data_IF_744865760969
#
_entry.id   IF_744865760969
#
_cell.length_a   1.000
_cell.length_b   1.000
_cell.length_c   1.000
_cell.angle_alpha   90.00
_cell.angle_beta   90.00
_cell.angle_gamma   90.00
#
_symmetry.space_group_name_H-M   'P 1'
#
loop_
_entity.id
_entity.type
_entity.pdbx_description
1 polymer ?
#
# COMPACT_ATOMS: atom_id res chain seq x y z
N UNK A 1 -2.32 1.70 -19.77
CA UNK A 1 -1.43 1.02 -19.55
C UNK A 1 -1.64 -0.34 -19.98
N UNK A 2 -1.15 -1.12 -20.76
CA UNK A 2 -1.55 -2.23 -21.61
C UNK A 2 -1.58 -3.10 -21.06
N UNK A 3 -1.42 -3.47 -19.32
CA UNK A 3 -1.31 -4.28 -18.64
C UNK A 3 -0.71 -5.74 -18.81
N UNK A 4 -0.35 -5.94 -19.77
CA UNK A 4 0.75 -7.01 -20.46
C UNK A 4 2.03 -6.58 -20.64
N UNK A 5 3.15 -7.80 -20.06
CA UNK A 5 4.26 -7.84 -19.79
C UNK A 5 5.09 -7.71 -21.93
N UNK A 6 6.14 -7.03 -22.04
CA UNK A 6 6.46 -7.33 -23.06
C UNK A 6 7.80 -6.55 -23.10
N UNK A 7 8.61 -7.58 -23.87
CA UNK A 7 10.37 -6.82 -24.30
C UNK A 7 10.21 -5.97 -25.11
N UNK A 8 9.43 -6.05 -26.35
CA UNK A 8 9.75 -5.19 -27.50
C UNK A 8 8.60 -4.31 -27.64
N UNK A 9 8.71 -3.73 -28.62
CA UNK A 9 7.77 -2.06 -28.60
C UNK A 9 6.13 -3.02 -29.80
N UNK A 10 7.04 -3.80 -30.35
CA UNK A 10 5.66 -4.42 -31.35
C UNK A 10 5.61 -5.40 -30.63
N UNK A 11 5.49 -5.80 -29.56
CA UNK A 11 4.79 -7.05 -29.48
C UNK A 11 3.24 -6.77 -29.09
N UNK A 12 2.70 -7.86 -29.85
CA UNK A 12 1.34 -7.75 -29.49
C UNK A 12 0.85 -8.83 -28.11
N UNK A 13 -0.37 -8.61 -27.42
CA UNK A 13 -1.21 -9.24 -26.38
C UNK A 13 -0.51 -10.34 -26.58
N UNK A 14 -0.76 -11.07 -25.59
CA UNK A 14 -0.96 -12.80 -25.20
C UNK A 14 -1.42 -13.33 -26.18
N UNK A 15 -1.01 -14.41 -26.58
CA UNK A 15 -2.12 -14.98 -27.91
C UNK A 15 -1.96 -16.71 -27.66
N UNK A 16 -2.64 -17.12 -28.43
CA UNK A 16 -2.79 -18.83 -28.21
C UNK A 16 -1.88 -19.33 -29.96
N UNK A 17 -1.63 -20.05 -30.53
CA UNK A 17 -1.54 -20.72 -31.72
C UNK A 17 -2.09 -20.49 -32.26
N UNK A 18 -3.27 -20.14 -32.23
CA UNK A 18 -4.49 -19.88 -33.38
C UNK A 18 -4.47 -18.02 -33.24
N UNK A 19 -3.64 -17.59 -32.55
CA UNK A 19 -3.93 -16.37 -32.95
C UNK A 19 -4.80 -15.53 -31.80
N UNK A 20 -5.56 -15.72 -31.30
CA UNK A 20 -6.56 -15.43 -30.16
C UNK A 20 -5.87 -15.21 -29.19
N UNK A 21 -6.76 -13.99 -28.33
CA UNK A 21 -6.41 -13.27 -27.01
C UNK A 21 -6.66 -14.57 -26.38
N UNK A 22 -5.11 -14.26 -25.38
CA UNK A 22 -5.57 -15.11 -24.06
C UNK A 22 -6.12 -14.26 -23.36
N UNK A 23 -7.08 -14.28 -22.24
CA UNK A 23 -7.63 -14.19 -21.20
C UNK A 23 -6.80 -14.08 -19.81
N UNK A 24 -6.32 -12.79 -19.40
CA UNK A 24 -5.66 -12.76 -17.99
C UNK A 24 -6.06 -13.96 -16.63
N UNK A 25 -5.51 -15.25 -16.97
CA UNK A 25 -5.46 -16.21 -15.21
C UNK A 25 -5.30 -15.55 -14.04
N UNK A 26 -6.33 -15.52 -13.32
CA UNK A 26 -5.81 -14.95 -11.51
C UNK A 26 -5.56 -15.95 -10.71
N UNK A 27 -4.68 -15.65 -10.10
CA UNK A 27 -3.91 -16.64 -9.62
C UNK A 27 -4.28 -16.32 -8.13
N UNK A 28 -3.82 -17.11 -6.83
CA UNK A 28 -3.88 -17.31 -5.47
C UNK A 28 -4.23 -16.03 -4.77
N UNK A 29 -2.99 -15.22 -5.00
CA UNK A 29 -2.44 -14.17 -4.41
C UNK A 29 -2.96 -13.02 -5.26
N UNK A 30 -3.94 -12.77 -6.12
CA UNK A 30 -4.48 -12.01 -6.84
C UNK A 30 -3.54 -11.43 -7.68
N UNK A 31 -2.48 -11.85 -7.95
CA UNK A 31 -1.90 -11.55 -9.13
C UNK A 31 -2.33 -12.39 -10.74
N UNK A 32 -1.52 -11.74 -11.83
CA UNK A 32 -2.25 -12.34 -13.20
C UNK A 32 -0.95 -13.55 -13.64
N UNK A 33 -1.60 -14.36 -14.46
CA UNK A 33 -0.82 -15.23 -14.98
C UNK A 33 -1.18 -14.91 -17.01
N UNK A 34 -0.56 -15.84 -17.48
CA UNK A 34 -0.83 -15.71 -19.11
C UNK A 34 -0.08 -14.39 -19.51
N UNK A 35 0.79 -13.88 -19.17
CA UNK A 35 1.66 -12.63 -19.35
C UNK A 35 1.36 -11.25 -19.12
N UNK A 36 -0.17 -11.20 -18.61
CA UNK A 36 -0.72 -10.17 -17.67
C UNK A 36 -0.27 -10.15 -16.24
N UNK A 37 0.41 -8.28 -16.54
CA UNK A 37 0.54 -7.71 -15.30
C UNK A 37 0.22 -7.21 -13.96
N UNK A 38 -0.91 -6.66 -14.37
CA UNK A 38 -2.64 -6.60 -13.72
C UNK A 38 -1.97 -5.91 -12.53
N UNK A 39 -1.55 -4.71 -12.26
CA UNK A 39 -0.86 -3.73 -10.96
C UNK A 39 -1.99 -3.19 -10.60
N UNK A 40 -2.84 -3.60 -11.42
CA UNK A 40 -4.19 -2.78 -10.09
C UNK A 40 -4.68 -4.09 -9.37
N UNK A 41 -4.54 -4.98 -9.26
CA UNK A 41 -4.23 -6.46 -8.09
C UNK A 41 -3.43 -6.82 -7.43
N UNK A 42 -2.24 -5.65 -7.50
CA UNK A 42 -0.96 -5.70 -6.41
C UNK A 42 -1.75 -5.42 -5.51
N UNK A 43 -1.53 -5.76 -3.90
CA UNK A 43 -1.68 -5.80 -3.03
C UNK A 43 -1.57 -4.30 -2.38
N UNK A 44 -0.64 -3.67 -2.14
CA UNK A 44 0.21 -2.60 -2.35
C UNK A 44 -0.43 -1.36 -3.14
N UNK A 45 -1.22 -1.61 -4.86
CA UNK A 45 -1.64 -0.75 -5.30
C UNK A 45 -3.59 -0.87 -5.01
N UNK A 46 -3.91 -2.06 -4.88
CA UNK A 46 -5.37 -1.94 -4.36
C UNK A 46 -5.65 -1.75 -3.05
N UNK A 47 -4.92 -2.39 -2.68
CA UNK A 47 -5.45 -1.59 -0.97
C UNK A 47 -5.00 0.48 -0.54
N UNK A 48 -4.04 0.76 -1.90
CA UNK A 48 -4.29 2.28 -1.80
C UNK A 48 -5.42 3.08 -2.19
N UNK A 49 -6.03 2.27 -3.15
CA UNK A 49 -6.93 2.83 -3.75
C UNK A 49 -8.29 2.63 -2.79
N UNK A 50 -8.32 1.27 -1.82
CA UNK A 50 -9.23 1.64 -0.84
C UNK A 50 -8.83 2.68 0.47
N UNK A 51 -7.70 2.86 0.54
CA UNK A 51 -6.92 4.13 1.27
C UNK A 51 -7.60 5.37 1.14
N UNK A 52 -7.67 5.69 -0.23
CA UNK A 52 -8.03 6.81 -1.05
C UNK A 52 -9.22 6.80 -0.66
N UNK A 53 -10.15 5.81 -0.30
CA UNK A 53 -11.80 5.53 -0.52
C UNK A 53 -11.62 6.18 1.04
N UNK A 54 -11.22 5.55 2.19
CA UNK A 54 -11.49 5.81 3.65
C UNK A 54 -10.92 7.12 3.89
N UNK A 55 -10.26 7.75 2.97
CA UNK A 55 -9.70 9.32 3.21
C UNK A 55 -10.33 10.09 2.61
N UNK A 56 -11.22 10.02 2.09
CA UNK A 56 -11.95 10.76 1.00
C UNK A 56 -12.91 12.06 1.23
N UNK A 57 -12.53 12.88 1.29
CA UNK A 57 -13.05 14.28 1.56
C UNK A 57 -11.99 14.75 2.90
N UNK A 58 -10.90 14.21 3.13
CA UNK A 58 -10.07 15.23 3.78
C UNK A 58 -8.74 15.81 3.34
N UNK A 59 -8.38 16.81 3.91
CA UNK A 59 -7.04 17.44 3.63
C UNK A 59 -5.80 16.62 3.64
N UNK A 60 -4.70 16.87 3.79
CA UNK A 60 -3.67 16.43 4.05
C UNK A 60 -3.03 17.47 5.52
N UNK A 61 -2.68 16.91 6.46
CA UNK A 61 -1.99 17.32 7.75
C UNK A 61 -1.00 16.94 8.20
N UNK A 62 -0.21 17.58 9.17
CA UNK A 62 0.55 16.88 10.05
C UNK A 62 1.94 16.02 9.39
N UNK A 63 2.10 17.25 8.28
CA UNK A 63 3.52 16.40 7.47
C UNK A 63 5.20 16.72 8.26
N UNK A 64 5.29 15.27 7.97
CA UNK A 64 6.74 15.37 8.55
C UNK A 64 7.13 14.95 7.78
N UNK A 65 9.16 15.19 7.79
CA UNK A 65 10.31 14.59 6.94
C UNK A 65 11.38 15.04 7.71
N UNK A 66 12.05 14.13 7.38
CA UNK A 66 13.49 14.21 8.04
C UNK A 66 14.48 15.33 7.18
N UNK A 67 14.34 15.96 6.03
CA UNK A 67 14.65 16.90 5.54
C UNK A 67 15.49 16.52 4.43
N UNK A 68 15.25 14.95 4.17
CA UNK A 68 15.74 14.34 2.77
C UNK A 68 15.11 13.13 2.66
N UNK A 69 15.06 11.66 2.18
CA UNK A 69 14.71 10.68 1.71
C UNK A 69 13.57 10.20 2.45
N UNK A 70 13.30 11.00 3.36
CA UNK A 70 12.24 10.49 4.59
C UNK A 70 10.64 11.46 4.60
N UNK A 71 9.59 11.18 4.02
CA UNK A 71 8.38 11.32 4.66
C UNK A 71 7.17 10.97 5.26
N UNK A 72 6.41 11.45 6.02
CA UNK A 72 4.95 11.17 6.35
C UNK A 72 3.82 12.26 6.25
N UNK A 73 2.90 11.69 6.44
CA UNK A 73 1.72 12.53 6.53
C UNK A 73 0.11 12.13 6.87
N UNK A 74 -0.69 12.71 7.75
CA UNK A 74 -2.08 12.54 7.70
C UNK A 74 -2.62 12.53 6.58
N UNK A 75 -4.29 11.99 6.91
CA UNK A 75 -5.26 12.64 5.94
C UNK A 75 -6.84 12.59 6.54
N UNK A 76 -6.42 13.97 7.16
CA UNK A 76 -7.81 14.32 8.09
C UNK A 76 -7.18 12.58 9.50
N UNK A 77 -8.28 13.28 9.76
CA UNK A 77 -8.52 11.64 11.22
C UNK A 77 -8.30 10.50 10.48
N UNK A 78 -8.58 9.91 9.27
CA UNK A 78 -8.97 9.00 8.57
C UNK A 78 -7.71 7.85 7.81
N UNK A 79 -6.73 8.50 8.14
CA UNK A 79 -5.33 7.66 7.43
C UNK A 79 -3.92 8.54 7.65
N UNK A 80 -2.69 7.55 7.80
CA UNK A 80 -1.79 7.99 7.69
C UNK A 80 -0.68 7.43 6.71
N UNK A 81 0.02 7.95 6.24
CA UNK A 81 1.53 7.32 5.32
C UNK A 81 2.71 7.93 5.52
N UNK A 82 3.68 6.95 5.52
CA UNK A 82 5.53 6.98 5.95
C UNK A 82 5.86 6.59 4.35
N UNK A 83 6.85 6.85 4.28
CA UNK A 83 7.76 6.36 2.83
C UNK A 83 9.14 6.58 3.19
N UNK A 84 10.23 5.86 2.68
CA UNK A 84 11.35 6.02 3.21
C UNK A 84 11.66 5.66 1.61
N UNK A 85 12.82 6.62 0.42
CA UNK A 85 13.47 5.90 -0.11
C UNK A 85 15.12 6.03 -0.07
N UNK A 86 15.54 6.30 1.42
CA UNK A 86 16.73 5.77 1.68
C UNK A 86 17.02 5.69 3.73
N UNK A 87 17.86 5.14 4.20
CA UNK A 87 17.57 5.02 5.01
C UNK A 87 16.45 4.22 6.31
N UNK A 88 16.70 3.22 7.61
CA UNK A 88 15.44 3.51 8.18
C UNK A 88 14.73 4.74 8.97
N UNK A 89 13.35 4.13 8.84
CA UNK A 89 12.49 4.99 9.70
C UNK A 89 12.32 3.98 11.03
N UNK A 90 12.67 5.06 12.21
CA UNK A 90 11.86 4.11 13.66
C UNK A 90 11.90 5.57 14.57
N UNK A 91 10.50 5.84 14.07
CA UNK A 91 9.59 7.43 15.16
C UNK A 91 8.24 6.70 15.64
N UNK A 92 8.14 8.00 16.94
CA UNK A 92 7.20 8.24 16.98
C UNK A 92 6.41 8.71 16.24
N UNK A 93 5.34 9.35 15.83
CA UNK A 93 5.13 9.84 14.68
C UNK A 93 3.47 10.49 15.15
N UNK A 94 2.78 11.28 15.12
CA UNK A 94 1.54 11.87 15.32
C UNK A 94 0.80 11.55 13.73
N UNK A 95 -0.18 10.61 13.94
CA UNK A 95 -0.57 9.52 12.83
C UNK A 95 -2.30 10.49 12.69
N UNK A 96 -2.41 11.18 13.77
CA UNK A 96 -3.79 11.72 13.35
C UNK A 96 -5.36 10.83 13.73
N UNK A 97 -4.40 9.27 13.34
CA UNK A 97 -5.38 8.64 13.82
C UNK A 97 -6.28 8.19 15.48
N UNK A 98 -7.91 7.58 15.33
CA UNK A 98 -8.01 7.51 16.74
C UNK A 98 -7.03 6.37 17.52
N UNK A 99 -7.25 6.23 18.97
CA UNK A 99 -6.66 5.31 19.40
C UNK A 99 -6.86 3.76 18.84
N UNK A 100 -6.05 2.86 18.98
CA UNK A 100 -6.31 1.15 17.93
C UNK A 100 -5.26 0.72 17.85
N UNK A 101 -5.42 -0.72 17.02
CA UNK A 101 -4.44 -1.31 16.12
C UNK A 101 -4.72 -1.22 14.49
N UNK A 102 -3.83 -0.64 14.01
CA UNK A 102 -4.00 -0.79 12.59
C UNK A 102 -2.98 -1.68 11.58
N UNK A 103 -3.65 -2.16 10.56
CA UNK A 103 -3.00 -3.00 9.62
C UNK A 103 -2.41 -2.31 9.07
N UNK A 104 -0.88 -2.47 8.63
CA UNK A 104 -0.45 -1.77 7.54
C UNK A 104 -1.04 -2.47 6.21
N UNK A 105 -1.51 -1.40 5.16
CA UNK A 105 -2.00 -2.11 3.75
C UNK A 105 -1.20 -2.76 2.91
N UNK A 106 0.15 -1.65 2.94
CA UNK A 106 1.21 -2.59 2.37
C UNK A 106 1.85 -3.79 2.30
N UNK A 107 2.27 -3.85 3.47
CA UNK A 107 2.73 -5.32 3.96
C UNK A 107 1.94 -6.08 4.09
N UNK A 108 0.21 -6.10 4.24
CA UNK A 108 -0.64 -7.27 4.29
C UNK A 108 -1.93 -6.64 4.30
N UNK A 109 -3.06 -7.45 4.58
CA UNK A 109 -4.46 -6.27 4.58
C UNK A 109 -5.04 -6.88 6.38
N UNK A 110 -5.53 -6.35 6.18
CA UNK A 110 -7.06 -6.64 7.50
C UNK A 110 -7.76 -7.68 6.73
N UNK A 111 -7.73 -9.13 7.72
CA UNK A 111 -8.49 -10.11 7.07
C UNK A 111 -9.06 -10.89 8.62
N UNK A 112 -10.48 -11.18 8.34
CA UNK A 112 -11.02 -11.63 9.87
C UNK A 112 -10.32 -11.13 11.06
N UNK A 113 -10.59 -9.98 11.26
CA UNK A 113 -10.09 -9.17 12.37
C UNK A 113 -8.74 -9.34 12.80
N UNK A 114 -7.59 -10.03 11.72
CA UNK A 114 -5.94 -9.68 11.94
C UNK A 114 -5.26 -9.12 10.75
N UNK A 115 -4.05 -8.86 11.27
CA UNK A 115 -3.81 -8.40 10.30
C UNK A 115 -2.77 -9.13 9.68
N UNK A 116 -2.22 -9.39 8.48
CA UNK A 116 -1.59 -10.78 7.45
C UNK A 116 -0.17 -9.41 7.43
N UNK A 117 -0.25 -8.32 7.73
CA UNK A 117 1.80 -7.53 7.78
C UNK A 117 1.26 -7.03 9.03
N UNK A 118 2.41 -5.74 8.97
CA UNK A 118 2.90 -5.40 9.92
C UNK A 118 1.42 -4.98 10.51
N UNK A 119 1.49 -4.24 11.62
CA UNK A 119 0.16 -3.40 12.45
C UNK A 119 1.31 -2.38 13.36
N UNK A 120 0.41 -1.21 13.24
CA UNK A 120 0.74 0.14 14.38
C UNK A 120 -0.58 0.08 15.30
N UNK A 121 0.49 0.12 16.60
CA UNK A 121 -0.64 0.78 17.38
C UNK A 121 -0.75 2.38 17.96
N UNK A 122 -1.67 2.73 17.74
CA UNK A 122 -2.10 4.40 18.12
C UNK A 122 -2.43 4.47 19.43
N UNK A 123 -1.81 5.41 20.31
CA UNK A 123 -2.18 5.31 21.65
C UNK A 123 -3.37 6.29 21.72
N UNK A 124 -3.62 7.07 22.49
CA UNK A 124 -4.76 7.94 22.92
C UNK A 124 -4.86 9.61 22.73
N UNK A 125 -3.49 9.74 22.36
CA UNK A 125 -2.89 10.90 21.76
C UNK A 125 -2.56 11.35 20.19
N UNK A 126 -3.05 10.07 19.48
CA UNK A 126 -2.80 9.40 17.58
C UNK A 126 -1.62 9.65 17.63
N UNK A 127 -0.83 9.45 18.59
CA UNK A 127 0.92 8.65 18.24
C UNK A 127 1.19 7.41 17.88
N UNK A 128 1.80 7.16 17.06
CA UNK A 128 2.46 5.74 16.56
C UNK A 128 3.35 5.73 16.54
N UNK A 129 4.46 4.11 17.24
CA UNK A 129 5.21 4.12 16.56
C UNK A 129 5.53 3.57 14.96
N UNK A 130 6.24 4.28 14.23
CA UNK A 130 6.05 3.87 12.64
C UNK A 130 8.06 3.04 12.72
N UNK A 131 7.91 1.88 11.97
CA UNK A 131 8.96 1.01 11.41
C UNK A 131 8.57 1.30 9.93
N UNK A 132 9.93 1.58 9.17
CA UNK A 132 10.12 0.96 7.80
C UNK A 132 11.52 0.63 7.92
N UNK A 133 12.17 -0.40 7.54
CA UNK A 133 13.39 -0.53 7.35
C UNK A 133 13.84 -0.43 5.95
N UNK A 134 14.78 0.21 5.14
CA UNK A 134 15.61 0.37 4.03
C UNK A 134 15.64 -0.83 3.11
N UNK A 135 15.72 -2.12 3.71
CA UNK A 135 15.61 -3.35 3.31
C UNK A 135 14.41 -3.98 2.88
N UNK A 136 13.08 -3.21 3.17
CA UNK A 136 11.91 -4.05 3.06
C UNK A 136 11.58 -4.02 1.62
N UNK A 137 10.44 -4.77 1.18
CA UNK A 137 10.02 -5.15 0.02
C UNK A 137 9.79 -3.54 -0.66
N UNK A 138 8.52 -2.91 0.27
CA UNK A 138 8.02 -1.35 -0.10
C UNK A 138 8.58 -0.62 1.22
N UNK A 139 8.67 0.07 0.73
CA UNK A 139 9.55 1.65 1.58
C UNK A 139 8.22 2.40 2.27
N UNK A 140 7.17 1.90 2.14
CA UNK A 140 6.29 2.70 2.07
C UNK A 140 5.23 1.70 3.40
N UNK A 141 4.70 2.20 4.59
CA UNK A 141 3.65 2.25 5.45
C UNK A 141 2.00 2.68 5.22
N UNK A 142 1.24 2.55 5.29
CA UNK A 142 0.21 2.94 5.20
C UNK A 142 -1.39 2.11 6.18
N UNK A 143 -1.90 2.89 7.07
CA UNK A 143 -2.64 2.76 7.46
C UNK A 143 -4.13 3.55 7.68
N UNK A 144 -5.13 3.16 7.52
CA UNK A 144 -6.40 3.97 7.64
C UNK A 144 -7.83 3.49 8.71
N UNK A 145 -8.87 4.26 9.20
CA UNK A 145 -9.69 3.64 9.69
C UNK A 145 -10.32 2.59 9.46
N UNK A 146 -10.73 2.30 8.15
CA UNK A 146 -11.61 0.90 7.74
C UNK A 146 -10.67 -0.38 8.23
N UNK A 147 -8.88 0.11 8.08
CA UNK A 147 -8.21 -1.20 8.69
C UNK A 147 -7.75 -1.23 10.00
N UNK A 148 -8.55 -1.02 10.89
CA UNK A 148 -8.84 -1.39 12.28
C UNK A 148 -9.08 -2.07 12.81
N UNK A 149 -8.30 -2.60 13.59
CA UNK A 149 -8.54 -3.71 14.50
C UNK A 149 -9.97 -3.64 15.89
#
# INVERSE_FOLDING_TARGET
MSSFAFTDIDMGPPQDAGENIISPGINADGTCSNGWVCEHRWRQIANMIAFRNAVRGTGVNDWWSNGDQQIAFCRGENGFVAFTNGGTISQTMQTCLPSGTYCDVISGSLINGQCTGKSVTVSANGLGHVQLADNEEDGVLAIHINARI
#
